data_IF_168237093702
#
_entry.id   IF_168237093702
#
_cell.length_a   1.000
_cell.length_b   1.000
_cell.length_c   1.000
_cell.angle_alpha   90.00
_cell.angle_beta   90.00
_cell.angle_gamma   90.00
#
_symmetry.space_group_name_H-M   'P 1'
#
loop_
_entity.id
_entity.type
_entity.pdbx_description
1 polymer ?
#
# COMPACT_ATOMS: atom_id res chain seq x y z
N UNK A 1 10.50 -0.30 -9.48
CA UNK A 1 9.72 -1.72 -9.64
C UNK A 1 9.23 -1.71 -8.80
N UNK A 2 7.84 -2.50 -8.51
CA UNK A 2 6.80 -2.35 -7.38
C UNK A 2 7.41 -3.94 -7.28
N UNK A 3 7.54 -4.60 -5.87
CA UNK A 3 7.67 -5.96 -5.28
C UNK A 3 6.63 -6.37 -4.14
N UNK A 4 5.74 -7.17 -4.66
CA UNK A 4 4.52 -7.31 -3.96
C UNK A 4 5.14 -8.89 -3.14
N UNK A 5 5.72 -8.09 -1.72
CA UNK A 5 5.99 -8.93 -0.78
C UNK A 5 5.25 -9.68 0.15
N UNK A 6 4.06 -10.11 -0.11
CA UNK A 6 3.07 -10.45 0.67
C UNK A 6 3.12 -12.12 -0.12
N UNK A 7 3.56 -13.03 0.77
CA UNK A 7 3.52 -14.62 0.37
C UNK A 7 2.28 -15.29 1.08
N UNK A 8 1.49 -14.54 1.55
CA UNK A 8 0.05 -14.79 2.57
C UNK A 8 -1.03 -14.68 1.71
N UNK A 9 -0.82 -13.37 0.52
CA UNK A 9 -2.51 -12.57 0.14
C UNK A 9 -1.13 -12.47 -1.38
N UNK A 10 -1.11 -13.05 -2.73
CA UNK A 10 -0.16 -12.95 -3.23
C UNK A 10 -0.82 -11.94 -4.57
N UNK A 11 -0.57 -11.13 -4.62
CA UNK A 11 -0.93 -9.30 -5.28
C UNK A 11 -0.72 -9.24 -7.08
N UNK A 12 0.00 -10.24 -7.55
CA UNK A 12 0.63 -10.43 -8.57
C UNK A 12 -0.23 -10.62 -9.84
N UNK A 13 -1.42 -11.58 -9.60
CA UNK A 13 -2.38 -12.34 -10.40
C UNK A 13 -3.62 -11.25 -9.92
N UNK A 14 -4.05 -10.49 -9.28
CA UNK A 14 -4.57 -9.22 -8.84
C UNK A 14 -4.31 -8.23 -9.39
N UNK A 15 -3.09 -8.13 -9.92
CA UNK A 15 -2.27 -6.97 -10.62
C UNK A 15 -2.91 -6.79 -11.87
N UNK A 16 -3.02 -8.10 -12.37
CA UNK A 16 -2.32 -8.47 -13.59
C UNK A 16 -3.46 -10.08 -14.36
N UNK A 17 -4.43 -10.06 -13.76
CA UNK A 17 -4.99 -11.03 -14.05
C UNK A 17 -5.39 -11.29 -15.42
N UNK A 18 -5.03 -10.68 -16.65
CA UNK A 18 -4.85 -11.38 -17.82
C UNK A 18 -3.61 -12.34 -18.73
N UNK A 19 -2.74 -12.31 -17.47
CA UNK A 19 -1.10 -12.80 -17.71
C UNK A 19 -1.44 -14.25 -16.97
N UNK A 20 -1.38 -14.94 -17.73
CA UNK A 20 -0.57 -16.59 -16.71
C UNK A 20 0.83 -15.94 -16.68
N UNK A 21 1.08 -15.78 -15.20
CA UNK A 21 2.12 -15.90 -14.81
C UNK A 21 2.57 -17.40 -14.03
N UNK A 22 3.24 -17.97 -15.01
CA UNK A 22 4.29 -19.07 -14.11
C UNK A 22 5.07 -18.75 -12.94
N UNK A 23 5.07 -20.20 -11.81
CA UNK A 23 6.14 -20.13 -11.00
C UNK A 23 7.30 -20.11 -10.94
N UNK A 24 7.58 -19.98 -12.38
CA UNK A 24 9.02 -19.53 -12.72
C UNK A 24 9.41 -18.16 -12.97
N UNK A 25 8.33 -16.94 -12.76
CA UNK A 25 8.13 -15.67 -12.44
C UNK A 25 7.84 -15.16 -11.01
N UNK A 26 8.40 -15.85 -10.28
CA UNK A 26 7.03 -15.64 -8.98
C UNK A 26 9.07 -15.32 -8.23
N UNK A 27 8.78 -14.26 -7.83
CA UNK A 27 9.80 -14.20 -6.50
C UNK A 27 10.47 -14.97 -5.25
N UNK A 28 9.09 -16.10 -5.08
CA UNK A 28 9.70 -17.12 -4.16
C UNK A 28 10.72 -18.03 -5.04
N UNK A 29 10.59 -18.01 -6.51
CA UNK A 29 11.72 -18.97 -7.43
C UNK A 29 13.03 -18.73 -6.78
N UNK A 30 12.94 -16.97 -7.37
CA UNK A 30 14.54 -16.16 -7.23
C UNK A 30 14.79 -16.29 -5.54
N UNK A 31 14.03 -16.25 -4.62
CA UNK A 31 14.59 -16.89 -3.48
C UNK A 31 15.00 -18.15 -2.55
N UNK A 32 14.36 -18.55 -3.68
CA UNK A 32 14.75 -20.58 -3.07
C UNK A 32 16.65 -20.75 -4.14
N UNK A 33 16.68 -19.76 -5.17
CA UNK A 33 18.11 -19.86 -6.13
C UNK A 33 19.14 -19.90 -4.66
N UNK A 34 20.07 -20.54 -5.39
CA UNK A 34 21.23 -20.24 -4.76
C UNK A 34 21.89 -19.40 -4.88
N UNK A 35 21.99 -18.41 -6.02
CA UNK A 35 22.43 -17.32 -6.19
C UNK A 35 21.55 -16.44 -6.66
N UNK A 36 21.29 -15.22 -6.26
CA UNK A 36 20.95 -13.79 -6.71
C UNK A 36 21.61 -12.57 -7.25
N UNK A 37 21.04 -12.44 -8.22
CA UNK A 37 21.97 -11.44 -9.25
C UNK A 37 21.50 -10.57 -9.87
N UNK A 38 21.41 -9.39 -10.30
CA UNK A 38 20.91 -8.57 -11.56
C UNK A 38 19.98 -9.20 -12.37
N UNK A 39 21.13 -9.86 -13.19
CA UNK A 39 20.51 -10.63 -14.57
C UNK A 39 19.12 -11.78 -14.27
N UNK A 40 18.99 -12.10 -12.81
CA UNK A 40 18.09 -13.18 -12.44
C UNK A 40 17.13 -12.13 -11.82
N UNK A 41 17.26 -11.14 -11.26
CA UNK A 41 16.67 -10.53 -10.90
C UNK A 41 15.20 -9.47 -12.12
N UNK A 42 16.19 -8.86 -13.16
CA UNK A 42 15.63 -8.11 -14.48
C UNK A 42 15.15 -9.20 -15.26
N UNK A 43 15.32 -10.43 -15.92
CA UNK A 43 14.92 -11.21 -16.30
C UNK A 43 13.53 -12.19 -15.54
N UNK A 44 13.71 -11.46 -14.29
CA UNK A 44 11.43 -12.17 -13.29
C UNK A 44 11.02 -11.08 -13.42
N UNK A 45 11.96 -9.38 -13.57
CA UNK A 45 10.32 -8.66 -13.50
C UNK A 45 9.78 -8.27 -15.02
N UNK A 46 8.51 -8.05 -14.73
CA UNK A 46 7.45 -8.07 -15.42
C UNK A 46 6.99 -6.89 -15.97
N UNK A 47 7.24 -6.04 -16.90
CA UNK A 47 6.99 -4.91 -17.19
C UNK A 47 5.66 -5.06 -17.77
N UNK A 48 4.76 -3.88 -17.19
CA UNK A 48 3.28 -3.26 -17.69
C UNK A 48 3.55 -2.71 -18.93
N UNK A 49 2.85 -3.31 -19.39
CA UNK A 49 2.76 -3.02 -20.68
C UNK A 49 2.19 -1.30 -21.32
N UNK A 50 1.44 -0.76 -20.28
CA UNK A 50 0.79 0.33 -20.24
C UNK A 50 1.09 1.09 -19.76
N UNK A 51 2.82 0.75 -19.15
CA UNK A 51 3.54 1.62 -18.55
C UNK A 51 5.16 1.53 -18.26
N UNK A 52 5.84 1.36 -19.93
CA UNK A 52 6.85 0.46 -20.15
C UNK A 52 8.31 0.73 -18.87
N UNK A 53 7.45 2.28 -18.00
CA UNK A 53 9.16 2.20 -17.24
C UNK A 53 8.71 1.41 -16.05
N UNK A 54 7.74 0.95 -15.50
CA UNK A 54 7.42 0.31 -14.44
C UNK A 54 7.44 -1.18 -14.76
N UNK A 55 8.10 -2.06 -13.44
CA UNK A 55 8.50 -3.40 -13.97
C UNK A 55 7.45 -3.92 -12.29
N UNK A 56 6.42 -4.94 -12.13
CA UNK A 56 6.48 -5.60 -11.25
C UNK A 56 6.69 -7.20 -10.62
N UNK A 57 6.75 -7.30 -9.69
CA UNK A 57 7.48 -8.42 -9.49
C UNK A 57 6.78 -9.10 -8.13
N UNK A 58 6.20 -10.51 -7.61
CA UNK A 58 5.36 -10.87 -6.70
C UNK A 58 5.57 -12.41 -6.94
N UNK A 59 4.70 -12.96 -5.70
CA UNK A 59 4.56 -14.51 -5.80
C UNK A 59 3.01 -14.85 -6.78
N UNK A 60 3.39 -15.79 -7.53
CA UNK A 60 2.17 -16.20 -9.01
C UNK A 60 0.93 -16.66 -7.97
N UNK A 61 -0.10 -17.36 -8.79
CA UNK A 61 -1.07 -17.62 -8.60
C UNK A 61 -1.02 -19.00 -7.65
N UNK A 62 -1.87 -19.28 -6.86
CA UNK A 62 -1.68 -20.69 -6.26
C UNK A 62 -0.65 -20.92 -5.28
N UNK A 63 0.48 -20.07 -5.28
CA UNK A 63 1.55 -19.89 -4.16
C UNK A 63 0.94 -19.54 -2.90
N UNK A 64 1.49 -20.36 -2.07
CA UNK A 64 1.05 -19.85 -0.24
C UNK A 64 2.59 -19.68 0.23
N UNK A 65 2.82 -19.34 1.57
CA UNK A 65 3.78 -19.68 2.31
C UNK A 65 4.62 -20.71 2.12
N UNK A 66 4.08 -22.15 2.07
CA UNK A 66 4.63 -23.56 1.96
C UNK A 66 5.18 -23.58 0.85
N UNK A 67 5.34 -22.80 -0.43
CA UNK A 67 5.18 -23.69 -2.04
C UNK A 67 6.97 -23.43 -1.57
N UNK A 68 7.61 -23.10 -0.98
CA UNK A 68 8.68 -22.50 -1.18
C UNK A 68 9.70 -23.29 0.29
N UNK A 69 10.56 -23.27 0.52
CA UNK A 69 11.70 -23.06 1.38
C UNK A 69 11.38 -21.77 2.26
N UNK A 70 11.56 -22.34 3.51
CA UNK A 70 11.80 -20.81 4.58
C UNK A 70 12.60 -19.77 3.64
N UNK A 71 12.06 -19.23 3.74
CA UNK A 71 12.38 -17.65 3.01
C UNK A 71 13.61 -17.00 3.77
N UNK A 72 14.61 -16.98 3.89
CA UNK A 72 15.80 -16.64 4.26
C UNK A 72 16.11 -15.18 4.14
N UNK A 73 16.07 -14.76 5.41
CA UNK A 73 16.43 -13.16 5.07
C UNK A 73 17.53 -12.37 4.27
N UNK A 74 18.69 -13.02 4.26
CA UNK A 74 19.92 -12.33 3.73
C UNK A 74 19.53 -12.43 2.17
N UNK A 75 18.90 -13.44 1.67
CA UNK A 75 18.46 -13.86 0.19
C UNK A 75 17.58 -12.48 0.05
N UNK A 76 16.47 -12.17 0.95
CA UNK A 76 15.61 -10.94 0.92
C UNK A 76 16.25 -9.58 0.71
N UNK A 77 17.19 -9.67 1.43
CA UNK A 77 18.18 -8.38 1.51
C UNK A 77 19.09 -8.09 -0.28
N UNK A 78 19.63 -9.22 -0.66
CA UNK A 78 19.99 -9.53 -1.39
C UNK A 78 19.08 -8.98 -2.91
N UNK A 79 18.11 -10.01 -3.06
CA UNK A 79 17.34 -9.16 -4.15
C UNK A 79 16.50 -8.32 -3.79
N UNK A 80 16.45 -6.94 -3.00
CA UNK A 80 16.41 -5.63 -2.72
C UNK A 80 17.42 -5.30 -3.24
N UNK A 81 18.53 -5.30 -2.79
CA UNK A 81 20.01 -4.78 -3.28
C UNK A 81 20.42 -5.01 -4.40
N UNK A 82 19.76 -6.00 -5.24
CA UNK A 82 20.20 -6.36 -6.69
C UNK A 82 18.88 -5.72 -7.73
N UNK A 83 18.15 -5.70 -7.26
CA UNK A 83 16.98 -4.79 -7.68
C UNK A 83 17.06 -3.59 -7.98
N UNK A 84 17.85 -2.61 -6.63
CA UNK A 84 18.37 -1.13 -6.64
C UNK A 84 19.25 -1.06 -7.66
N UNK A 85 20.10 -1.53 -8.48
CA UNK A 85 20.93 -1.76 -9.37
C UNK A 85 20.23 -1.52 -11.26
N UNK A 86 18.85 -2.03 -10.42
CA UNK A 86 18.32 -1.68 -12.27
C UNK A 86 17.36 -0.94 -12.23
N UNK A 87 17.30 -0.29 -11.02
CA UNK A 87 15.97 1.02 -11.33
C UNK A 87 16.36 2.04 -10.66
N UNK A 88 16.15 3.43 -10.80
CA UNK A 88 15.73 4.65 -9.71
C UNK A 88 14.75 4.31 -8.35
N UNK A 89 14.03 3.95 -8.01
CA UNK A 89 12.75 3.79 -6.95
C UNK A 89 12.30 2.30 -7.19
N UNK A 90 11.99 1.83 -5.45
CA UNK A 90 11.98 0.41 -5.65
C UNK A 90 10.32 0.74 -4.86
N UNK A 91 9.77 0.41 -4.86
CA UNK A 91 8.28 0.06 -4.32
C UNK A 91 8.14 -1.21 -3.60
N UNK A 92 8.15 -1.18 -2.01
CA UNK A 92 7.97 -3.04 -1.36
C UNK A 92 6.52 -2.56 -0.96
N UNK A 93 5.92 -3.51 -1.18
CA UNK A 93 4.54 -3.62 -0.87
C UNK A 93 4.37 -4.90 0.14
N UNK A 94 4.34 -4.84 1.50
CA UNK A 94 5.05 -5.54 2.79
C UNK A 94 3.49 -6.17 3.22
N UNK A 95 3.25 -7.42 4.07
CA UNK A 95 2.45 -7.40 4.67
C UNK A 95 2.66 -6.59 5.91
N UNK A 96 1.84 -6.44 6.70
CA UNK A 96 1.05 -5.77 8.06
C UNK A 96 2.25 -6.77 9.23
N UNK A 97 2.23 -8.12 9.05
CA UNK A 97 3.11 -8.50 9.50
C UNK A 97 4.46 -8.87 9.82
N UNK A 98 4.79 -7.97 11.09
CA UNK A 98 6.16 -8.07 11.64
C UNK A 98 7.31 -9.10 12.02
N UNK A 99 6.58 -10.46 11.79
CA UNK A 99 7.07 -11.76 11.87
C UNK A 99 7.34 -12.53 10.56
N UNK A 100 7.15 -11.64 9.23
CA UNK A 100 7.83 -12.17 7.91
C UNK A 100 9.20 -11.41 6.96
N UNK A 101 9.69 -11.83 7.57
CA UNK A 101 11.38 -11.44 6.89
C UNK A 101 11.25 -10.63 5.98
N UNK A 102 10.08 -10.43 4.90
CA UNK A 102 10.26 -9.26 3.59
C UNK A 102 9.93 -8.59 4.58
N UNK A 103 9.08 -8.03 5.02
CA UNK A 103 8.29 -6.72 6.19
C UNK A 103 10.11 -6.46 7.06
N UNK A 104 10.29 -7.43 8.15
CA UNK A 104 11.95 -6.96 8.40
C UNK A 104 12.88 -5.96 7.81
N UNK A 105 12.80 -6.84 6.64
CA UNK A 105 14.00 -6.48 5.68
C UNK A 105 13.32 -5.58 4.76
N UNK A 106 12.49 -4.87 4.64
CA UNK A 106 11.91 -3.71 4.15
C UNK A 106 12.35 -3.02 4.39
N UNK A 107 11.56 -2.68 5.64
CA UNK A 107 11.86 -1.55 6.81
C UNK A 107 13.06 -1.68 7.10
N UNK A 108 14.22 -2.31 7.13
CA UNK A 108 15.11 -2.16 7.84
C UNK A 108 16.60 -0.97 6.51
N UNK A 109 16.03 -1.14 5.55
CA UNK A 109 16.57 -1.13 4.44
C UNK A 109 15.66 -0.41 3.48
N UNK A 110 14.78 0.17 3.78
CA UNK A 110 14.02 1.31 2.61
C UNK A 110 14.60 2.98 3.43
N UNK A 111 14.96 4.02 2.42
CA UNK A 111 15.45 4.89 2.65
C UNK A 111 14.08 5.82 3.19
N UNK A 112 12.28 5.41 2.99
CA UNK A 112 11.74 5.79 3.46
C UNK A 112 10.82 4.91 3.89
N UNK A 113 10.37 4.43 5.22
CA UNK A 113 9.14 3.60 5.71
C UNK A 113 7.65 4.52 5.89
N UNK A 114 6.30 3.62 4.75
CA UNK A 114 5.08 4.16 4.67
C UNK A 114 4.25 3.26 5.63
N UNK A 115 3.50 3.94 6.33
CA UNK A 115 2.48 2.98 7.26
C UNK A 115 1.44 3.84 6.92
N UNK A 116 0.87 3.16 6.29
CA UNK A 116 -1.20 3.17 6.20
C UNK A 116 -1.87 2.61 7.18
N UNK A 117 -2.64 3.80 8.06
CA UNK A 117 -3.29 3.32 9.24
C UNK A 117 -4.75 3.80 8.90
N UNK A 118 -5.46 2.68 9.04
CA UNK A 118 -7.39 3.03 9.22
C UNK A 118 -7.46 4.14 10.40
N UNK A 119 -8.04 5.10 10.43
CA UNK A 119 -8.19 6.05 11.52
C UNK A 119 -9.59 6.01 12.62
N UNK A 120 -9.36 4.65 13.08
CA UNK A 120 -9.91 4.13 13.37
C UNK A 120 -9.11 3.92 14.20
N UNK A 121 -10.19 2.76 15.48
CA UNK A 121 -9.91 1.75 16.87
C UNK A 121 -8.88 0.68 16.15
N UNK A 122 -8.97 0.06 15.25
CA UNK A 122 -8.30 -1.03 14.55
C UNK A 122 -6.70 -0.44 14.35
N UNK A 123 -6.70 0.76 13.54
CA UNK A 123 -5.28 1.34 13.47
C UNK A 123 -4.60 1.50 14.59
N UNK A 124 -4.98 2.12 15.34
CA UNK A 124 -4.63 2.65 16.84
C UNK A 124 -4.12 1.58 17.52
N UNK A 125 -4.85 0.10 17.57
CA UNK A 125 -4.90 -0.70 18.22
C UNK A 125 -3.42 -1.69 17.48
N UNK A 126 -3.35 -1.44 16.23
CA UNK A 126 -2.07 -1.71 15.56
C UNK A 126 -0.95 -1.68 15.54
N UNK A 127 -1.04 0.11 15.55
CA UNK A 127 0.25 1.06 15.46
C UNK A 127 0.58 0.27 17.38
N UNK A 128 -0.19 0.36 18.38
CA UNK A 128 -0.31 0.29 19.83
C UNK A 128 0.60 -1.08 20.08
N UNK A 129 0.30 -1.96 19.04
CA UNK A 129 0.95 -3.59 18.98
C UNK A 129 2.05 -4.10 18.48
N UNK A 130 2.52 -2.91 17.80
CA UNK A 130 3.39 -3.17 16.60
C UNK A 130 4.97 -1.92 17.01
N UNK A 131 4.34 -0.93 17.54
CA UNK A 131 5.53 0.33 17.86
C UNK A 131 6.35 -0.48 18.44
N UNK A 132 6.11 -1.56 19.63
CA UNK A 132 7.68 -1.75 20.41
C UNK A 132 8.21 -2.70 19.93
N UNK A 133 7.77 -3.49 18.53
CA UNK A 133 8.32 -4.58 17.73
C UNK A 133 9.36 -3.54 16.77
N UNK A 134 9.25 -2.48 16.91
CA UNK A 134 9.91 -1.43 16.04
C UNK A 134 11.11 -0.57 16.59
N UNK A 135 11.00 -0.64 17.80
CA UNK A 135 11.96 0.06 18.92
C UNK A 135 13.73 0.07 18.60
N UNK A 136 13.95 -1.08 17.89
CA UNK A 136 15.33 -1.43 17.45
C UNK A 136 15.57 -0.22 16.59
N UNK A 137 16.88 0.43 16.26
CA UNK A 137 17.50 1.31 16.12
C UNK A 137 17.27 1.24 14.30
N UNK A 138 17.67 -0.17 14.06
CA UNK A 138 17.44 -0.29 12.70
C UNK A 138 16.66 0.21 11.82
N UNK A 139 15.40 0.06 12.93
CA UNK A 139 13.97 0.31 12.14
C UNK A 139 13.91 1.73 11.74
N UNK A 140 14.49 2.70 12.40
CA UNK A 140 14.40 3.75 12.19
C UNK A 140 13.01 4.43 12.10
N UNK A 141 12.16 4.00 13.25
CA UNK A 141 10.97 3.86 13.46
C UNK A 141 10.37 5.60 13.31
N UNK A 142 10.67 6.58 13.96
CA UNK A 142 10.96 7.80 13.90
C UNK A 142 10.60 8.74 12.65
N UNK A 143 11.27 8.19 11.69
CA UNK A 143 11.41 8.43 10.61
C UNK A 143 10.53 8.41 9.47
N UNK A 144 9.45 7.17 9.97
CA UNK A 144 8.17 6.61 9.38
C UNK A 144 7.34 7.37 9.28
N UNK A 145 6.74 7.50 8.12
CA UNK A 145 5.80 8.49 7.48
C UNK A 145 4.28 7.75 7.89
N UNK A 146 3.86 8.54 8.88
CA UNK A 146 2.10 8.01 9.01
C UNK A 146 0.85 7.92 8.16
N UNK A 147 0.38 7.37 7.75
CA UNK A 147 -0.61 7.42 6.53
C UNK A 147 -2.40 7.44 7.26
N UNK A 148 -3.45 8.69 7.62
CA UNK A 148 -4.44 7.87 7.27
C UNK A 148 -5.00 7.70 6.09
N UNK A 149 -5.02 6.28 6.11
CA UNK A 149 -5.53 5.78 4.38
C UNK A 149 -7.31 5.20 4.84
N UNK A 150 -7.73 5.17 3.72
CA UNK A 150 -9.67 4.79 3.23
C UNK A 150 -10.13 5.63 4.43
N UNK A 151 -9.95 7.11 4.55
CA UNK A 151 -10.36 8.02 5.53
C UNK A 151 -12.24 8.47 4.92
N UNK A 152 -13.09 8.64 5.77
CA UNK A 152 -14.27 8.01 5.50
C UNK A 152 -14.67 9.62 6.56
N UNK A 153 -15.55 10.41 6.12
CA UNK A 153 -16.81 11.41 6.68
C UNK A 153 -16.99 11.49 8.15
N UNK A 154 -17.18 9.68 8.21
CA UNK A 154 -17.48 9.72 9.70
C UNK A 154 -16.42 9.30 11.09
N UNK A 155 -15.02 9.21 10.09
CA UNK A 155 -13.55 9.05 11.31
C UNK A 155 -13.85 10.71 12.01
N UNK A 156 -13.28 10.57 13.19
CA UNK A 156 -12.75 11.41 13.91
C UNK A 156 -11.27 11.68 13.30
N UNK A 157 -10.94 12.41 12.91
CA UNK A 157 -9.61 12.68 12.12
C UNK A 157 -8.72 13.50 13.12
N UNK A 158 -9.36 14.40 13.37
CA UNK A 158 -8.46 14.94 14.39
C UNK A 158 -8.04 14.21 16.36
N UNK A 159 -9.09 13.76 16.89
CA UNK A 159 -8.95 12.68 17.90
C UNK A 159 -7.84 11.57 17.47
N UNK A 160 -8.10 10.70 16.09
CA UNK A 160 -7.08 9.65 15.81
C UNK A 160 -5.66 10.41 15.54
N UNK A 161 -5.52 11.37 15.04
CA UNK A 161 -4.49 12.35 14.97
C UNK A 161 -3.71 12.37 16.24
N UNK A 162 -4.06 12.69 17.71
CA UNK A 162 -3.48 13.30 18.44
C UNK A 162 -3.30 11.81 18.84
N UNK A 163 -3.88 10.19 18.95
CA UNK A 163 -3.74 9.12 19.81
C UNK A 163 -2.84 8.46 18.91
N UNK A 164 -2.48 8.68 17.25
CA UNK A 164 -1.34 7.96 16.72
C UNK A 164 0.19 8.76 16.50
N UNK A 165 0.08 10.12 17.44
CA UNK A 165 1.03 10.85 17.31
C UNK A 165 1.60 11.86 15.98
N UNK A 166 -0.14 12.01 15.47
CA UNK A 166 -0.43 12.72 13.97
C UNK A 166 0.04 11.74 13.38
N UNK A 167 -0.50 12.31 11.85
CA UNK A 167 -0.42 11.83 10.32
C UNK A 167 0.31 12.77 9.43
N UNK A 168 1.08 12.37 8.66
CA UNK A 168 2.02 12.98 7.41
C UNK A 168 1.15 13.12 6.35
N UNK A 169 0.00 12.48 6.47
CA UNK A 169 -0.34 12.48 5.05
C UNK A 169 -2.15 11.77 5.36
N UNK A 170 -3.22 12.04 4.21
CA UNK A 170 -4.27 11.36 4.15
C UNK A 170 -4.48 10.85 2.98
N UNK A 171 -5.65 9.77 3.02
CA UNK A 171 -5.64 9.39 1.90
C UNK A 171 -6.99 8.81 2.03
N UNK A 172 -8.30 9.65 1.29
CA UNK A 172 -9.36 9.52 1.56
C UNK A 172 -9.90 7.83 1.03
N UNK A 173 -11.11 7.94 1.22
CA UNK A 173 -11.75 6.25 0.28
C UNK A 173 -12.36 7.15 -0.99
N UNK A 174 -11.69 6.25 -1.85
CA UNK A 174 -11.90 6.29 -3.33
C UNK A 174 -12.47 4.76 -3.45
N UNK A 175 -13.78 4.61 -3.64
CA UNK A 175 -14.66 3.66 -4.47
C UNK A 175 -14.17 3.50 -5.66
N UNK A 176 -13.48 4.08 -6.46
CA UNK A 176 -12.69 4.07 -7.81
C UNK A 176 -11.73 3.24 -7.61
N UNK A 177 -10.66 3.33 -6.91
CA UNK A 177 -10.07 2.14 -6.39
C UNK A 177 -9.59 0.89 -5.99
N UNK A 178 -11.44 1.05 -4.82
CA UNK A 178 -11.52 -0.32 -4.68
C UNK A 178 -12.54 -1.46 -5.67
N UNK A 179 -13.08 -0.25 -6.71
CA UNK A 179 -13.52 -0.93 -8.19
C UNK A 179 -13.06 -1.46 -9.01
N UNK A 180 -11.56 -0.94 -9.26
CA UNK A 180 -10.50 -1.17 -10.06
C UNK A 180 -9.49 -2.04 -9.29
N UNK A 181 -9.22 -2.47 -7.98
CA UNK A 181 -8.69 -3.80 -7.65
C UNK A 181 -9.42 -4.70 -7.48
N UNK A 182 -10.77 -4.96 -7.33
CA UNK A 182 -11.36 -5.95 -7.57
C UNK A 182 -11.72 -6.52 -9.15
N UNK A 183 -11.52 -5.16 -10.18
CA UNK A 183 -11.64 -5.64 -11.26
C UNK A 183 -10.08 -5.73 -12.20
N UNK A 184 -9.16 -6.00 -11.58
CA UNK A 184 -7.86 -6.29 -11.68
C UNK A 184 -6.84 -5.13 -12.66
N UNK A 185 -7.46 -3.84 -12.63
CA UNK A 185 -7.29 -2.77 -13.14
C UNK A 185 -6.75 -1.83 -12.41
N UNK A 186 -5.96 -2.00 -11.67
CA UNK A 186 -5.31 -1.22 -10.25
C UNK A 186 -4.22 -0.02 -10.62
N UNK A 187 -3.72 -0.71 -11.85
CA UNK A 187 -2.96 0.83 -12.26
C UNK A 187 -3.49 1.51 -13.60
N UNK A 188 -4.63 1.25 -13.19
CA UNK A 188 -5.37 2.50 -14.21
C UNK A 188 -6.50 3.50 -13.21
N UNK A 189 -6.35 2.89 -12.14
CA UNK A 189 -7.24 3.40 -10.76
C UNK A 189 -7.61 5.02 -10.48
N UNK A 190 -6.21 5.39 -10.69
CA UNK A 190 -5.78 7.16 -10.65
C UNK A 190 -6.66 7.62 -11.60
N UNK A 191 -6.77 7.55 -13.44
CA UNK A 191 -7.63 7.87 -14.02
C UNK A 191 -9.12 8.12 -13.82
N UNK A 192 -9.36 7.18 -12.97
CA UNK A 192 -11.15 7.44 -12.55
C UNK A 192 -11.63 8.25 -11.07
N UNK A 193 -10.10 8.45 -10.26
CA UNK A 193 -10.39 8.44 -9.22
C UNK A 193 -10.89 9.98 -9.06
N UNK A 194 -11.70 10.97 -8.10
CA UNK A 194 -11.92 12.06 -7.99
C UNK A 194 -10.79 12.83 -7.83
N UNK A 195 -10.62 13.88 -7.75
CA UNK A 195 -9.62 15.10 -7.89
C UNK A 195 -9.09 15.67 -6.10
N UNK A 196 -10.27 15.26 -5.26
CA UNK A 196 -9.89 14.98 -3.92
C UNK A 196 -8.84 14.16 -3.91
N UNK A 197 -8.92 12.40 -4.20
CA UNK A 197 -8.24 11.95 -4.13
C UNK A 197 -6.46 11.47 -4.34
N UNK A 198 -7.02 12.57 -5.85
CA UNK A 198 -5.42 12.65 -6.80
C UNK A 198 -4.73 14.00 -6.12
N UNK A 199 -4.80 14.61 -5.37
CA UNK A 199 -4.75 15.87 -4.62
C UNK A 199 -3.91 15.53 -3.22
N UNK A 200 -4.61 14.66 -2.84
CA UNK A 200 -3.76 13.92 -1.44
C UNK A 200 -2.78 13.28 -1.75
N UNK A 201 -2.95 12.28 -3.44
CA UNK A 201 -1.68 11.36 -3.37
C UNK A 201 -0.66 12.02 -3.68
N UNK A 202 -0.96 13.39 -4.32
CA UNK A 202 0.24 14.49 -5.09
C UNK A 202 0.99 14.87 -3.50
N UNK A 203 0.00 15.63 -2.67
CA UNK A 203 0.85 16.21 -1.38
C UNK A 203 1.83 14.74 -0.65
N UNK A 204 1.14 13.41 -0.73
CA UNK A 204 2.08 12.36 -0.08
C UNK A 204 3.68 12.35 -0.78
N UNK A 205 3.40 11.99 -2.16
CA UNK A 205 4.11 12.30 -3.21
C UNK A 205 5.01 13.22 -2.99
N UNK A 206 4.32 14.60 -3.03
CA UNK A 206 5.31 14.97 -2.35
C UNK A 206 6.75 15.10 -1.86
N UNK A 207 5.72 14.73 -0.37
CA UNK A 207 6.58 14.46 0.52
C UNK A 207 7.61 12.95 0.77
N UNK A 208 7.72 12.13 -0.36
CA UNK A 208 8.28 11.02 -0.57
C UNK A 208 9.76 11.46 -1.36
N UNK A 209 9.35 12.71 -2.36
CA UNK A 209 10.12 12.49 -3.45
C UNK A 209 11.39 13.94 -2.93
N UNK A 210 11.01 14.96 -1.88
CA UNK A 210 11.78 15.92 -1.35
C UNK A 210 12.60 15.06 -0.78
N UNK A 211 14.21 15.34 -1.57
CA UNK A 211 15.30 15.65 -1.29
C UNK A 211 16.12 16.82 -0.06
N UNK A 212 14.92 17.57 -0.04
CA UNK A 212 14.75 18.67 0.84
C UNK A 212 13.78 19.09 1.79
N UNK A 213 14.09 18.19 2.94
CA UNK A 213 13.28 18.66 4.01
C UNK A 213 13.71 19.75 4.26
N UNK A 214 13.74 20.81 4.35
CA UNK A 214 13.10 22.03 5.55
C UNK A 214 12.31 21.95 6.39
N UNK A 215 12.40 21.81 7.79
CA UNK A 215 11.77 21.84 9.33
C UNK A 215 10.38 22.02 9.09
N UNK A 216 9.67 20.73 9.60
CA UNK A 216 8.59 20.81 10.08
C UNK A 216 7.86 22.19 11.00
N UNK A 217 7.50 23.06 10.27
CA UNK A 217 6.85 23.94 10.71
C UNK A 217 6.05 24.94 9.30
N UNK A 218 5.01 23.90 9.44
CA UNK A 218 3.47 24.42 8.50
C UNK A 218 2.15 23.65 8.81
N UNK A 219 1.68 23.82 10.28
CA UNK A 219 0.56 23.06 10.42
C UNK A 219 -0.70 23.19 9.36
N UNK A 220 -1.51 21.78 9.10
CA UNK A 220 -2.27 21.79 8.27
C UNK A 220 -3.57 22.32 9.07
N UNK A 221 -3.16 23.84 8.79
CA UNK A 221 -4.50 24.61 9.18
C UNK A 221 -5.48 24.88 7.90
N UNK A 222 -5.98 24.01 7.17
CA UNK A 222 -6.66 24.61 6.44
C UNK A 222 -7.26 22.95 5.74
N UNK A 223 -8.24 22.62 6.80
CA UNK A 223 -8.87 21.22 6.50
C UNK A 223 -10.57 22.59 6.32
N UNK A 224 -10.60 22.82 5.16
CA UNK A 224 -12.56 23.55 5.14
C UNK A 224 -13.73 22.74 5.66
N UNK A 225 -14.22 23.35 6.55
CA UNK A 225 -15.01 22.30 6.53
C UNK A 225 -16.20 21.63 5.50
N UNK A 226 -16.53 20.42 5.72
CA UNK A 226 -17.07 19.61 4.61
C UNK A 226 -18.43 20.22 5.03
N UNK A 227 -19.25 21.03 4.09
CA UNK A 227 -20.40 20.85 3.69
C UNK A 227 -21.32 19.92 3.59
N UNK A 228 -22.50 18.81 3.95
CA UNK A 228 -22.85 17.96 4.33
C UNK A 228 -24.16 18.17 3.73
N UNK A 229 -23.81 17.28 2.43
CA UNK A 229 -24.93 17.40 1.62
C UNK A 229 -26.12 16.76 1.64
N UNK A 230 -27.06 17.63 2.00
CA UNK A 230 -28.48 17.71 1.69
C UNK A 230 -29.45 16.38 2.18
N UNK A 231 -30.19 17.33 3.23
CA UNK A 231 -31.62 16.43 3.34
C UNK A 231 -32.35 16.31 2.38
N UNK A 232 -32.08 14.84 1.79
CA UNK A 232 -33.44 14.59 0.70
C UNK A 232 -34.78 14.26 1.84
N UNK A 233 -35.36 15.15 1.73
CA UNK A 233 -37.03 15.23 2.09
C UNK A 233 -37.33 13.97 1.56
N UNK A 234 -38.26 13.01 2.49
CA UNK A 234 -39.27 12.08 2.66
C UNK A 234 -40.13 12.27 1.88
N UNK A 235 -40.57 11.95 0.94
CA UNK A 235 -41.89 12.30 0.11
C UNK A 235 -42.67 10.98 0.35
N UNK A 236 -43.34 10.88 1.66
CA UNK A 236 -44.36 9.57 2.03
C UNK A 236 -45.32 10.09 0.77
N UNK A 237 -45.37 8.97 -0.46
CA UNK A 237 -46.99 8.64 -1.03
C UNK A 237 -47.06 7.45 -0.59
N UNK A 238 -48.53 7.46 -0.05
CA UNK A 238 -49.57 6.73 0.52
C UNK A 238 -49.91 6.12 -0.96
N UNK A 239 -49.68 5.44 -1.22
CA UNK A 239 -50.78 4.29 -2.34
C UNK A 239 -51.23 3.19 -1.70
N UNK A 240 -52.45 2.77 -0.43
CA UNK A 240 -53.13 2.15 -0.02
C UNK A 240 -54.24 1.33 -1.05
N UNK A 241 -54.06 0.79 -2.11
CA UNK A 241 -55.25 0.10 -2.13
C UNK A 241 -55.22 -1.09 -3.55
N UNK A 242 -56.24 -2.37 -2.97
CA UNK A 242 -56.58 -3.44 -3.96
C UNK A 242 -55.62 -4.25 -4.87
N UNK A 243 -55.58 -5.35 -4.02
CA UNK A 243 -56.28 -6.31 -5.54
C UNK A 243 -56.79 -7.39 -4.68
N UNK A 244 -57.75 -7.75 -3.98
CA UNK A 244 -58.68 -9.46 -4.00
C UNK A 244 -58.93 -9.93 -5.41
N UNK A 245 -58.29 -11.09 -5.86
CA UNK A 245 -58.68 -12.09 -5.97
C UNK A 245 -58.02 -13.53 -6.40
#
# INVERSE_FOLDING_TARGET
IIINADSGTPMLPVWMPDRLLDTSSSIGNVLSGLEINMALVAERVVILKEYPFIGVMGFAAGETPFSYPELKYDKIRSLISEAAKLVDYILLDCSSNMLHFFTVAAIETADVAVRILTPDLRGLNYLKSHKPLLTDIKFHYDDHLTLAGLARPFHALDEMSHLVGGFDGLLPYAKEIERCGTGGRMFRALAYCNQRYVNSLKLVMARLSEDEFPGADEGIDNVEEIESPDTVSEQESSDTEKIQQ
#
